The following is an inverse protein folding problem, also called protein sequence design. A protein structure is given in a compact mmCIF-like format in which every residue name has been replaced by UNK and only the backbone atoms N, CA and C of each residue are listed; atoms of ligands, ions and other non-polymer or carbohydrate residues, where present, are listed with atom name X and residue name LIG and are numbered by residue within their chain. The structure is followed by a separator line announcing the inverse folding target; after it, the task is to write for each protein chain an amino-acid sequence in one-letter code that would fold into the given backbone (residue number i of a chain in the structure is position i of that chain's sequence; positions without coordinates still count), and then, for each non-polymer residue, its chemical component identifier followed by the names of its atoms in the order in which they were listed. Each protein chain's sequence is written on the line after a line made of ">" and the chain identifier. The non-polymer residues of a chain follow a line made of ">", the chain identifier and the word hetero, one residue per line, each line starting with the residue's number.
data_IF_867023831267
#
_entry.id   IF_867023831267
#
_cell.length_a   1.000
_cell.length_b   1.000
_cell.length_c   1.000
_cell.angle_alpha   90.00
_cell.angle_beta   90.00
_cell.angle_gamma   90.00
#
_symmetry.space_group_name_H-M   'P 1'
#
loop_
_entity.id
_entity.type
_entity.pdbx_description
1 polymer ?
#
# COMPACT_ATOMS: atom_id res chain seq x y z
N UNK A 1 -30.11 -23.19 17.32
CA UNK A 1 -29.57 -23.36 15.60
C UNK A 1 -27.96 -23.83 16.03
N UNK A 2 -27.89 -24.31 15.01
CA UNK A 2 -26.42 -25.57 15.30
C UNK A 2 -25.23 -24.19 15.36
N UNK A 3 -24.00 -24.37 16.38
CA UNK A 3 -23.09 -23.61 16.89
C UNK A 3 -22.14 -25.40 16.03
N UNK A 4 -21.73 -24.69 14.11
CA UNK A 4 -20.98 -25.69 13.96
C UNK A 4 -20.15 -25.59 13.76
N UNK A 5 -19.43 -26.07 14.77
CA UNK A 5 -17.90 -25.83 15.53
C UNK A 5 -16.72 -25.25 14.59
N UNK A 6 -16.45 -24.03 14.56
CA UNK A 6 -15.58 -23.01 13.68
C UNK A 6 -14.25 -23.53 14.00
N UNK A 7 -13.99 -24.94 15.35
CA UNK A 7 -13.15 -25.30 15.64
C UNK A 7 -12.61 -26.53 14.40
N UNK A 8 -12.94 -26.41 13.16
CA UNK A 8 -12.29 -27.38 11.88
C UNK A 8 -12.19 -26.35 10.61
N UNK A 9 -12.51 -25.62 10.77
CA UNK A 9 -12.16 -24.37 9.65
C UNK A 9 -10.56 -24.13 9.53
N UNK A 10 -10.10 -24.48 8.03
CA UNK A 10 -8.30 -24.15 8.62
C UNK A 10 -7.99 -22.33 8.10
N UNK A 11 -7.10 -21.64 8.68
CA UNK A 11 -6.97 -20.21 7.81
C UNK A 11 -5.52 -20.45 8.03
N UNK A 12 -5.05 -19.70 6.93
CA UNK A 12 -3.57 -19.19 6.42
C UNK A 12 -3.46 -17.98 7.02
N UNK A 13 -2.63 -17.84 7.69
CA UNK A 13 -2.15 -15.92 8.35
C UNK A 13 -0.37 -15.92 8.34
N UNK A 14 -0.94 -14.87 7.40
CA UNK A 14 0.33 -13.94 6.67
C UNK A 14 0.73 -13.66 8.47
N UNK A 15 2.10 -13.98 8.72
CA UNK A 15 2.91 -14.01 10.14
C UNK A 15 4.39 -12.92 9.99
N UNK A 16 4.55 -11.32 10.38
CA UNK A 16 6.07 -10.87 10.02
C UNK A 16 5.90 -11.13 11.57
N UNK A 17 5.97 -11.94 12.81
CA UNK A 17 6.87 -11.36 14.17
C UNK A 17 6.28 -10.20 14.38
N UNK A 18 5.41 -9.29 13.85
CA UNK A 18 4.95 -8.08 14.98
C UNK A 18 3.46 -8.03 15.61
N UNK A 19 3.39 -7.54 16.20
CA UNK A 19 2.19 -7.39 17.18
C UNK A 19 1.24 -7.37 16.04
N UNK A 20 1.06 -6.46 15.13
CA UNK A 20 -0.36 -7.21 14.61
C UNK A 20 -0.63 -8.55 14.30
N UNK A 21 0.37 -8.99 13.56
CA UNK A 21 -0.11 -10.67 13.05
C UNK A 21 0.01 -11.62 14.23
N UNK A 22 0.85 -10.95 15.30
CA UNK A 22 0.36 -11.71 16.99
C UNK A 22 -0.73 -11.87 17.02
N UNK A 23 -1.43 -10.82 16.94
CA UNK A 23 -2.89 -10.81 17.85
C UNK A 23 -3.86 -11.18 16.82
N UNK A 24 -3.82 -10.92 15.61
CA UNK A 24 -4.51 -11.33 14.55
C UNK A 24 -4.82 -12.79 14.55
N UNK A 25 -3.40 -13.95 14.67
CA UNK A 25 -3.13 -14.97 15.51
C UNK A 25 -4.33 -15.70 16.64
N UNK A 26 -3.72 -15.22 17.72
CA UNK A 26 -4.59 -15.20 18.96
C UNK A 26 -6.27 -14.87 19.25
N UNK A 27 -6.55 -13.91 18.45
CA UNK A 27 -7.93 -13.88 18.19
C UNK A 27 -8.67 -14.90 17.05
N UNK A 28 -7.69 -15.08 16.60
CA UNK A 28 -8.34 -16.46 14.70
C UNK A 28 -8.44 -17.31 15.51
N UNK A 29 -7.75 -17.84 16.95
CA UNK A 29 -7.64 -18.90 17.78
C UNK A 29 -8.85 -18.98 18.48
N UNK A 30 -9.11 -17.76 19.32
CA UNK A 30 -10.01 -17.79 20.18
C UNK A 30 -11.62 -17.69 19.63
N UNK A 31 -11.55 -17.20 18.22
CA UNK A 31 -12.64 -17.39 17.05
C UNK A 31 -12.93 -18.69 16.64
N UNK A 32 -12.15 -19.74 17.56
CA UNK A 32 -12.22 -21.18 16.52
C UNK A 32 -11.36 -21.75 15.76
N UNK A 33 -10.82 -20.49 15.24
CA UNK A 33 -9.99 -21.18 13.72
C UNK A 33 -9.24 -21.97 14.17
N UNK A 34 -8.63 -23.20 13.21
CA UNK A 34 -7.52 -23.76 13.31
C UNK A 34 -6.68 -22.78 12.40
N UNK A 35 -5.49 -22.29 13.08
CA UNK A 35 -4.73 -21.93 12.64
C UNK A 35 -3.23 -21.80 12.33
N UNK A 36 -3.06 -21.88 10.53
CA UNK A 36 -1.53 -21.54 10.12
C UNK A 36 -0.87 -20.56 10.03
N UNK A 37 0.25 -20.58 10.88
CA UNK A 37 1.08 -18.84 10.68
C UNK A 37 1.92 -19.33 8.95
N UNK A 38 1.93 -18.39 7.71
CA UNK A 38 2.83 -18.18 6.98
C UNK A 38 4.11 -16.89 6.79
N UNK A 39 5.29 -17.04 6.86
CA UNK A 39 5.95 -15.81 7.08
C UNK A 39 6.55 -16.04 5.76
N UNK A 40 6.61 -15.30 4.71
CA UNK A 40 7.02 -14.53 3.31
C UNK A 40 8.36 -14.33 3.80
N UNK A 41 9.15 -14.80 3.48
CA UNK A 41 10.43 -14.34 2.89
C UNK A 41 10.90 -13.56 1.56
N UNK A 42 10.67 -11.86 2.22
CA UNK A 42 10.41 -11.13 0.86
C UNK A 42 12.36 -10.73 0.80
N UNK A 43 12.55 -9.94 -0.57
CA UNK A 43 13.86 -9.38 -0.48
C UNK A 43 14.04 -8.21 0.33
N UNK A 44 15.46 -7.66 1.06
CA UNK A 44 15.47 -7.05 1.96
C UNK A 44 17.07 -6.42 1.62
N UNK A 45 17.28 -5.49 1.91
CA UNK A 45 18.72 -4.69 1.82
C UNK A 45 19.45 -5.64 2.81
N UNK A 46 19.12 -5.49 3.51
CA UNK A 46 19.74 -6.86 4.73
C UNK A 46 19.16 -8.00 4.81
N UNK A 47 19.87 -8.83 4.59
CA UNK A 47 19.36 -10.23 4.60
C UNK A 47 19.25 -10.60 5.91
N UNK A 48 19.54 -10.56 7.00
CA UNK A 48 19.67 -11.11 7.86
C UNK A 48 18.29 -10.67 9.09
N UNK A 49 17.52 -9.51 8.42
CA UNK A 49 16.43 -8.72 8.79
C UNK A 49 15.24 -9.80 8.58
N UNK A 50 15.19 -10.63 7.25
CA UNK A 50 14.31 -11.78 7.22
C UNK A 50 14.42 -12.64 7.79
N UNK A 51 15.48 -13.34 8.37
CA UNK A 51 15.41 -14.54 9.11
C UNK A 51 15.25 -13.73 10.47
N UNK A 52 15.44 -13.10 10.91
CA UNK A 52 15.21 -12.71 12.38
C UNK A 52 13.61 -12.38 12.62
N UNK A 53 13.00 -11.65 11.19
CA UNK A 53 11.84 -12.05 11.67
C UNK A 53 10.88 -13.01 11.24
N UNK A 54 11.34 -14.07 10.74
CA UNK A 54 10.87 -15.31 10.75
C UNK A 54 11.06 -16.36 11.95
N UNK A 55 12.01 -15.49 12.47
CA UNK A 55 12.27 -16.76 13.71
C UNK A 55 11.62 -16.45 14.72
N UNK A 56 11.28 -14.87 15.01
CA UNK A 56 10.02 -14.25 15.37
C UNK A 56 8.75 -14.78 15.60
N UNK A 57 8.36 -15.12 14.18
CA UNK A 57 7.36 -15.68 13.97
C UNK A 57 7.23 -16.51 14.15
N UNK A 58 7.94 -17.78 14.00
CA UNK A 58 8.01 -18.73 14.68
C UNK A 58 7.93 -19.03 15.95
N UNK A 59 8.61 -18.34 16.86
CA UNK A 59 8.73 -18.26 18.36
C UNK A 59 7.01 -18.13 18.96
N UNK A 60 6.57 -16.89 17.83
CA UNK A 60 5.24 -16.84 18.33
C UNK A 60 4.30 -18.12 17.71
N UNK A 61 4.30 -18.47 16.69
CA UNK A 61 3.30 -19.50 16.42
C UNK A 61 3.21 -20.60 18.04
N UNK A 62 5.00 -21.15 18.00
CA UNK A 62 5.29 -21.89 19.05
C UNK A 62 4.24 -21.81 20.25
N UNK A 63 4.20 -20.22 21.13
CA UNK A 63 3.73 -19.78 21.93
C UNK A 63 2.46 -19.85 22.28
N UNK A 64 1.68 -19.47 20.63
CA UNK A 64 0.23 -19.97 20.14
C UNK A 64 -0.29 -21.55 20.18
N UNK A 65 0.65 -22.45 19.62
CA UNK A 65 0.71 -23.78 19.58
C UNK A 65 -0.02 -23.69 18.32
N UNK A 66 0.62 -23.12 17.14
CA UNK A 66 -0.34 -23.33 15.92
C UNK A 66 1.22 -23.67 14.99
N UNK A 67 1.02 -24.48 13.87
CA UNK A 67 1.44 -24.73 12.75
C UNK A 67 2.28 -23.14 12.03
N UNK A 68 3.72 -23.34 11.38
CA UNK A 68 3.96 -22.24 10.80
C UNK A 68 5.37 -22.71 9.72
N UNK A 69 4.84 -21.67 8.54
CA UNK A 69 5.46 -22.16 7.88
C UNK A 69 6.21 -21.05 7.21
N UNK A 70 7.50 -21.06 6.22
CA UNK A 70 8.09 -20.05 5.64
C UNK A 70 8.28 -20.19 4.33
N UNK A 71 7.69 -19.75 3.65
CA UNK A 71 7.97 -19.60 2.04
C UNK A 71 8.69 -18.36 1.44
N UNK A 72 9.81 -18.54 0.76
CA UNK A 72 10.73 -17.51 -0.22
C UNK A 72 10.35 -17.01 -1.05
N UNK A 73 10.07 -15.76 -1.54
CA UNK A 73 9.69 -15.12 -2.18
C UNK A 73 10.64 -13.68 -2.95
N UNK A 74 11.73 -14.02 -2.59
CA UNK A 74 12.71 -13.05 -2.43
C UNK A 74 12.89 -12.88 -4.26
N UNK A 75 12.86 -13.63 -4.89
CA UNK A 75 13.02 -13.51 -6.10
C UNK A 75 12.08 -12.90 -6.97
N UNK A 76 10.95 -13.14 -6.95
CA UNK A 76 9.66 -12.23 -7.11
C UNK A 76 9.39 -11.36 -6.50
N UNK A 77 9.58 -10.80 -5.56
CA UNK A 77 9.53 -9.62 -4.64
C UNK A 77 10.48 -8.74 -4.72
N UNK A 78 11.92 -8.52 -5.23
CA UNK A 78 12.66 -8.57 -5.89
C UNK A 78 12.21 -7.75 -7.63
N UNK A 79 12.06 -8.54 -8.25
CA UNK A 79 11.40 -8.23 -9.41
C UNK A 79 10.60 -7.47 -9.65
N UNK A 80 9.23 -7.74 -8.97
CA UNK A 80 7.86 -7.22 -9.09
C UNK A 80 7.60 -5.91 -8.14
N UNK A 81 8.34 -5.97 -7.31
CA UNK A 81 8.18 -4.67 -5.81
C UNK A 81 9.58 -4.18 -6.23
N UNK A 82 10.72 -4.54 -6.21
CA UNK A 82 12.17 -3.62 -5.84
C UNK A 82 12.43 -2.98 -7.37
N UNK A 83 12.74 -3.83 -8.34
CA UNK A 83 12.60 -3.47 -9.78
C UNK A 83 11.79 -2.38 -10.70
N UNK A 84 10.42 -2.76 -9.90
CA UNK A 84 9.19 -1.85 -9.95
C UNK A 84 9.73 -0.73 -9.71
N UNK A 85 9.51 -0.17 -7.92
CA UNK A 85 10.09 0.96 -7.42
C UNK A 85 11.03 1.83 -8.24
N UNK A 86 12.65 1.05 -8.23
CA UNK A 86 13.94 1.89 -9.23
C UNK A 86 13.04 1.91 -9.92
N UNK A 87 12.41 1.53 -11.38
CA UNK A 87 12.06 2.00 -12.27
C UNK A 87 11.24 3.09 -12.66
N UNK A 88 10.48 2.99 -11.79
CA UNK A 88 8.90 4.45 -11.55
C UNK A 88 9.89 5.37 -11.41
N UNK A 89 10.64 5.53 -10.56
CA UNK A 89 11.45 6.86 -9.90
C UNK A 89 12.67 7.01 -11.06
N UNK A 90 13.15 6.16 -11.64
CA UNK A 90 14.02 6.83 -12.72
C UNK A 90 13.11 7.34 -13.87
N UNK A 91 12.06 7.12 -14.03
CA UNK A 91 10.91 7.50 -14.94
C UNK A 91 10.13 8.94 -14.74
N UNK A 92 10.61 9.58 -13.09
CA UNK A 92 10.62 10.59 -12.87
C UNK A 92 8.85 10.60 -12.08
N UNK A 93 8.14 9.21 -11.77
CA UNK A 93 7.04 8.54 -10.63
C UNK A 93 7.60 8.72 -9.59
N UNK A 94 6.38 8.74 -8.71
CA UNK A 94 7.04 8.49 -7.13
C UNK A 94 5.81 7.46 -6.86
N UNK A 95 6.23 5.84 -7.08
CA UNK A 95 5.35 4.90 -6.72
C UNK A 95 5.24 4.67 -5.62
N UNK A 96 4.08 3.84 -5.20
CA UNK A 96 3.58 3.41 -4.13
C UNK A 96 3.81 1.64 -3.85
N UNK A 97 5.21 1.40 -3.47
CA UNK A 97 5.37 -0.34 -3.46
C UNK A 97 4.29 -1.23 -2.72
N UNK A 98 3.63 -0.70 -1.88
CA UNK A 98 2.78 -1.50 -0.98
C UNK A 98 1.73 -2.10 -2.02
N UNK A 99 1.13 -0.55 -2.99
CA UNK A 99 0.04 -1.12 -3.91
C UNK A 99 0.14 -2.02 -4.63
N UNK A 100 1.35 -2.16 -4.84
CA UNK A 100 1.96 -3.29 -6.07
C UNK A 100 1.97 -4.50 -5.45
N UNK A 101 2.91 -4.42 -4.00
CA UNK A 101 3.55 -5.98 -3.24
C UNK A 101 1.91 -6.50 -3.20
N UNK A 102 0.77 -5.90 -2.60
CA UNK A 102 -0.33 -6.65 -2.13
C UNK A 102 -0.88 -7.26 -2.64
N UNK A 103 -1.77 -7.03 -4.35
CA UNK A 103 -2.17 -7.95 -5.38
C UNK A 103 -1.50 -8.70 -6.05
N UNK A 104 -0.18 -7.94 -6.23
CA UNK A 104 0.93 -9.27 -6.96
C UNK A 104 1.67 -10.11 -6.41
N UNK A 105 1.83 -9.93 -4.96
CA UNK A 105 3.08 -10.96 -4.39
C UNK A 105 1.94 -11.52 -3.04
N UNK A 106 2.08 -10.65 -2.01
CA UNK A 106 1.41 -10.95 -1.23
C UNK A 106 0.30 -11.61 -0.87
N UNK A 107 -0.79 -11.20 -1.73
CA UNK A 107 -2.32 -11.61 -0.94
C UNK A 107 -1.84 -12.93 -2.31
N UNK A 108 -1.31 -13.27 -3.77
CA UNK A 108 -1.75 -14.71 -4.46
C UNK A 108 -0.50 -15.52 -3.56
N UNK A 109 0.26 -15.20 -3.11
CA UNK A 109 1.40 -16.38 -2.23
C UNK A 109 0.40 -16.60 -0.93
N UNK A 110 -0.53 -15.96 -0.39
CA UNK A 110 -1.42 -16.27 0.50
C UNK A 110 -2.38 -17.59 0.25
N UNK A 111 -2.67 -16.90 -0.76
CA UNK A 111 -4.09 -17.88 -1.47
C UNK A 111 -3.59 -19.53 -2.25
N UNK A 112 -2.25 -19.03 -2.82
CA UNK A 112 -1.71 -20.62 -3.05
C UNK A 112 -1.16 -21.22 -1.67
N UNK A 113 -0.54 -20.99 -1.08
CA UNK A 113 -0.15 -21.52 0.33
C UNK A 113 -1.65 -21.96 0.91
N UNK A 114 -2.47 -21.26 1.24
CA UNK A 114 -3.70 -22.18 1.52
C UNK A 114 -4.64 -23.08 0.89
N UNK A 115 -4.50 -23.02 -0.04
CA UNK A 115 -4.63 -24.26 -1.37
C UNK A 115 -3.86 -25.21 -1.10
N UNK A 116 -2.57 -25.54 -0.80
CA UNK A 116 -1.43 -26.78 -0.63
C UNK A 116 -2.01 -27.22 1.00
N UNK A 117 -2.00 -26.47 2.17
CA UNK A 117 -2.52 -26.62 2.68
C UNK A 117 -4.11 -27.06 3.29
N UNK A 118 -4.97 -26.93 2.84
CA UNK A 118 -6.65 -26.85 2.62
C UNK A 118 -7.02 -26.10 3.31
N UNK A 119 -6.49 -25.20 3.43
CA UNK A 119 -7.44 -23.60 4.49
C UNK A 119 -8.20 -22.65 3.38
N UNK A 120 -9.26 -23.13 4.04
CA UNK A 120 -10.58 -21.90 3.38
C UNK A 120 -9.89 -20.58 3.15
N UNK A 121 -9.66 -20.17 4.05
CA UNK A 121 -9.55 -18.98 4.71
C UNK A 121 -8.20 -18.39 4.63
N UNK A 122 -7.70 -16.99 4.24
CA UNK A 122 -6.62 -16.19 4.63
C UNK A 122 -6.98 -15.18 5.21
N UNK A 123 -5.99 -14.99 6.15
CA UNK A 123 -5.56 -13.91 7.50
C UNK A 123 -4.52 -12.84 7.19
N UNK A 124 -4.47 -12.04 7.64
CA UNK A 124 -3.30 -10.61 7.71
C UNK A 124 -3.78 -9.73 8.72
N UNK A 125 -3.03 -9.41 9.40
CA UNK A 125 -3.61 -7.96 10.68
C UNK A 125 -3.70 -7.08 10.08
N UNK A 126 -3.92 -6.83 8.75
CA UNK A 126 -4.32 -5.34 8.32
C UNK A 126 -5.59 -4.76 8.91
N UNK A 127 -5.60 -3.36 9.34
CA UNK A 127 -6.16 -2.86 9.76
C UNK A 127 -7.48 -1.92 8.59
N UNK A 128 -8.37 -3.01 8.28
CA UNK A 128 -9.59 -2.83 7.60
C UNK A 128 -10.46 -3.86 7.73
N UNK A 129 -11.85 -3.45 7.07
CA UNK A 129 -13.04 -4.38 6.90
C UNK A 129 -13.50 -4.95 5.80
N UNK A 130 -14.29 -6.08 6.14
CA UNK A 130 -15.12 -6.15 4.52
C UNK A 130 -16.60 -6.64 4.89
N UNK A 131 -17.61 -6.10 3.80
CA UNK A 131 -18.63 -6.31 3.67
C UNK A 131 -19.61 -6.92 2.56
N UNK A 132 -20.40 -7.85 2.73
CA UNK A 132 -20.78 -8.42 1.38
C UNK A 132 -21.73 -7.61 1.13
N UNK A 133 -22.30 -7.12 0.30
CA UNK A 133 -23.28 -6.22 -0.54
C UNK A 133 -24.05 -6.64 -1.84
N UNK A 134 -25.08 -7.34 -1.89
CA UNK A 134 -25.57 -7.88 -3.06
C UNK A 134 -25.22 -8.97 -4.40
N UNK A 135 -24.61 -9.95 -3.14
CA UNK A 135 -23.43 -11.11 -3.06
C UNK A 135 -22.13 -10.33 -4.09
N UNK A 136 -21.35 -9.76 -3.54
CA UNK A 136 -20.39 -9.13 -3.77
C UNK A 136 -19.06 -8.43 -2.85
N UNK A 137 -18.13 -8.97 -2.12
CA UNK A 137 -17.15 -8.56 -1.33
C UNK A 137 -16.87 -7.26 -1.48
N UNK A 138 -17.00 -6.36 -0.49
CA UNK A 138 -16.31 -4.70 -0.09
C UNK A 138 -15.42 -4.90 0.24
N UNK A 139 -14.44 -4.30 0.34
CA UNK A 139 -13.07 -3.42 1.31
C UNK A 139 -13.95 -2.39 1.83
N UNK A 140 -13.62 -2.40 3.03
CA UNK A 140 -13.99 -1.08 4.12
C UNK A 140 -12.96 -0.47 5.22
N UNK A 141 -13.30 0.93 5.10
CA UNK A 141 -12.04 1.09 5.82
C UNK A 141 -11.60 0.59 7.68
N UNK A 142 -10.97 0.43 8.00
CA UNK A 142 -10.69 -0.15 9.40
C UNK A 142 -11.73 1.23 10.38
N UNK A 143 -11.67 0.47 11.47
CA UNK A 143 -12.48 1.03 12.85
C UNK A 143 -11.29 2.43 13.19
N UNK A 144 -9.93 2.13 13.55
CA UNK A 144 -9.16 3.24 13.59
C UNK A 144 -8.97 3.97 12.27
N UNK A 145 -9.14 5.20 12.09
CA UNK A 145 -9.06 6.02 10.78
C UNK A 145 -7.48 6.73 11.10
N UNK A 146 -6.94 6.41 12.05
CA UNK A 146 -5.40 6.86 11.90
C UNK A 146 -4.31 5.57 11.32
N UNK A 147 -5.04 4.01 11.69
CA UNK A 147 -4.66 3.06 11.22
C UNK A 147 -5.16 2.48 9.66
N UNK A 148 -6.26 3.50 9.46
CA UNK A 148 -6.89 2.74 7.82
C UNK A 148 -5.77 2.07 7.24
N UNK A 149 -6.09 0.79 6.57
CA UNK A 149 -4.97 0.46 5.47
C UNK A 149 -5.57 0.24 4.30
N UNK A 150 -6.77 -0.12 4.07
CA UNK A 150 -7.78 0.47 2.77
C UNK A 150 -7.41 0.70 1.60
N UNK A 151 -6.52 2.04 1.67
CA UNK A 151 -5.77 2.73 0.56
C UNK A 151 -4.53 1.61 0.24
N UNK A 152 -4.29 0.93 0.74
CA UNK A 152 -2.78 -0.34 0.43
C UNK A 152 -3.43 -1.57 -0.18
N UNK A 153 -5.05 -1.51 -0.32
CA UNK A 153 -5.57 -2.86 -0.46
C UNK A 153 -6.80 -2.73 -1.87
N UNK A 154 -7.31 -1.72 -2.44
CA UNK A 154 -8.05 -0.72 -2.87
C UNK A 154 -8.45 -2.01 -3.96
N UNK A 155 -7.01 -2.64 -4.76
CA UNK A 155 -7.48 -3.51 -5.88
C UNK A 155 -7.42 -5.23 -5.75
N UNK A 156 -7.83 -5.67 -4.65
CA UNK A 156 -7.87 -6.74 -4.12
C UNK A 156 -9.20 -7.61 -4.88
N UNK A 157 -9.13 -8.77 -5.51
CA UNK A 157 -10.06 -8.94 -6.57
C UNK A 157 -11.42 -9.80 -5.41
N UNK A 158 -12.09 -10.34 -5.48
CA UNK A 158 -13.21 -10.89 -5.44
C UNK A 158 -12.81 -12.00 -4.80
N UNK A 159 -11.93 -13.20 -5.12
CA UNK A 159 -11.63 -14.66 -5.02
C UNK A 159 -10.50 -14.42 -3.51
N UNK A 160 -9.62 -13.21 -3.25
CA UNK A 160 -9.31 -12.93 -2.49
C UNK A 160 -9.86 -12.50 -1.21
N UNK A 161 -11.20 -11.32 -1.56
CA UNK A 161 -11.81 -10.71 -0.06
C UNK A 161 -12.94 -11.83 0.17
N UNK A 162 -13.18 -12.86 -0.97
CA UNK A 162 -14.04 -13.80 -0.28
C UNK A 162 -13.66 -14.58 0.64
N UNK A 163 -12.27 -14.90 0.58
CA UNK A 163 -11.46 -15.83 1.87
C UNK A 163 -10.79 -14.87 2.77
N UNK A 164 -10.32 -13.74 2.62
CA UNK A 164 -9.71 -13.28 3.22
C UNK A 164 -10.38 -12.50 5.00
N UNK A 165 -10.01 -12.82 5.55
CA UNK A 165 -10.26 -12.65 7.37
C UNK A 165 -9.17 -11.19 7.51
N UNK A 166 -9.84 -10.23 8.19
CA UNK A 166 -9.02 -8.79 8.96
C UNK A 166 -9.57 -8.86 10.25
N UNK A 167 -8.96 -9.63 11.18
CA UNK A 167 -9.21 -9.87 12.66
C UNK A 167 -9.48 -8.49 13.70
N UNK A 168 -8.22 -7.64 12.76
CA UNK A 168 -7.76 -6.28 13.85
C UNK A 168 -8.98 -4.89 12.91
N UNK A 169 -9.69 -5.36 12.19
CA UNK A 169 -10.18 -4.01 11.49
C UNK A 169 -11.48 -3.65 11.85
N UNK A 170 -12.17 -4.25 13.36
CA UNK A 170 -12.84 -3.15 14.51
C UNK A 170 -11.94 -2.98 15.99
N UNK A 171 -10.72 -2.94 15.86
CA UNK A 171 -10.31 -2.25 16.99
C UNK A 171 -9.16 -1.23 16.64
N UNK A 172 -8.76 -0.39 17.24
CA UNK A 172 -7.69 0.58 17.38
C UNK A 172 -6.83 -0.51 17.77
N UNK A 173 -5.37 0.74 17.59
CA UNK A 173 -3.87 0.12 17.82
C UNK A 173 -3.96 -0.02 19.16
N UNK A 174 -3.86 1.41 19.87
CA UNK A 174 -4.12 1.24 21.46
C UNK A 174 -4.47 0.44 21.83
N UNK A 175 -5.88 -0.06 21.49
CA UNK A 175 -6.68 -1.98 22.37
C UNK A 175 -5.73 -3.10 21.92
N UNK A 176 -5.11 -2.94 20.50
CA UNK A 176 -4.60 -4.31 20.36
C UNK A 176 -3.47 -4.15 20.82
N UNK A 177 -2.36 -3.17 21.30
CA UNK A 177 -1.15 -2.91 22.27
C UNK A 177 -1.77 -3.70 23.73
N UNK A 178 -2.67 -2.91 24.52
CA UNK A 178 -3.37 -3.62 25.67
C UNK A 178 -3.44 -4.99 25.79
N UNK A 179 -4.51 -5.56 24.79
CA UNK A 179 -4.54 -7.04 24.64
C UNK A 179 -3.37 -7.95 24.13
N UNK A 180 -2.12 -7.14 23.81
CA UNK A 180 -1.09 -8.37 23.58
C UNK A 180 -0.53 -7.79 24.59
N UNK A 181 -0.29 -6.95 25.49
CA UNK A 181 0.28 -6.95 27.24
C UNK A 181 -0.99 -7.74 27.84
N UNK A 182 -2.17 -7.97 27.86
CA UNK A 182 -2.73 -8.87 28.41
C UNK A 182 -2.52 -10.64 28.57
N UNK A 183 -2.09 -10.29 27.37
CA UNK A 183 -1.56 -11.81 26.98
C UNK A 183 -0.63 -12.21 27.37
N UNK A 184 0.07 -11.58 28.07
CA UNK A 184 1.76 -12.26 27.52
C UNK A 184 2.49 -11.62 26.52
N UNK A 185 1.96 -10.95 25.64
CA UNK A 185 2.91 -10.57 24.46
C UNK A 185 3.63 -9.26 24.79
N UNK A 186 4.18 -8.93 25.60
CA UNK A 186 5.31 -7.76 25.83
C UNK A 186 6.25 -7.56 25.37
N UNK A 187 6.56 -8.42 24.57
CA UNK A 187 8.37 -8.10 23.99
C UNK A 187 7.50 -7.45 22.77
N UNK A 188 6.11 -7.88 21.97
CA UNK A 188 5.84 -7.39 20.42
C UNK A 188 5.02 -6.16 20.99
N UNK A 189 4.35 -5.69 21.79
CA UNK A 189 3.48 -4.87 22.45
C UNK A 189 4.22 -3.60 22.53
N UNK A 190 5.67 -3.71 22.95
CA UNK A 190 6.54 -2.54 22.99
C UNK A 190 7.01 -1.71 21.98
N UNK A 191 7.21 -2.67 21.07
CA UNK A 191 7.80 -2.74 19.70
C UNK A 191 7.73 -1.36 18.68
N UNK A 192 8.07 -1.03 18.37
CA UNK A 192 8.28 0.07 17.85
C UNK A 192 7.76 -0.23 16.11
N UNK A 193 6.57 0.47 15.71
CA UNK A 193 6.34 0.25 14.24
C UNK A 193 7.15 0.08 13.06
N UNK A 194 7.04 -0.69 12.09
CA UNK A 194 7.86 -0.12 11.08
C UNK A 194 7.49 0.85 10.17
N UNK A 195 7.74 2.31 9.93
CA UNK A 195 7.45 3.10 9.35
C UNK A 195 8.10 3.09 8.15
N UNK A 196 6.85 3.51 6.92
CA UNK A 196 7.50 3.60 5.40
C UNK A 196 7.49 2.59 4.77
N UNK A 197 8.30 2.29 3.85
CA UNK A 197 8.45 1.11 2.45
C UNK A 197 9.56 0.20 3.33
N UNK A 198 9.14 -1.72 3.31
CA UNK A 198 9.58 -2.53 4.19
C UNK A 198 10.96 -2.17 3.76
N UNK A 199 11.29 -2.39 2.58
CA UNK A 199 12.65 -2.98 2.33
C UNK A 199 13.91 -2.11 1.89
N UNK A 200 13.21 -0.48 2.24
CA UNK A 200 14.51 -0.01 2.84
C UNK A 200 15.05 0.68 3.53
N UNK A 201 14.54 -0.08 4.94
CA UNK A 201 14.98 -0.58 6.25
C UNK A 201 15.22 1.26 6.74
N UNK A 202 14.63 2.19 6.97
CA UNK A 202 14.91 3.27 6.61
C UNK A 202 16.22 4.42 6.40
N UNK A 203 16.30 4.01 5.19
CA UNK A 203 17.33 4.49 3.90
C UNK A 203 16.44 5.46 3.37
N UNK A 204 16.98 6.63 2.61
CA UNK A 204 16.51 7.39 2.01
C UNK A 204 16.18 6.65 1.16
N UNK A 205 15.04 6.89 -0.18
CA UNK A 205 15.02 5.86 -1.05
C UNK A 205 15.86 6.45 -2.33
N UNK A 206 16.57 7.47 -2.41
CA UNK A 206 17.41 8.47 -3.13
C UNK A 206 18.97 7.52 -2.85
N UNK A 207 19.08 7.78 -2.08
CA UNK A 207 20.30 6.72 -1.38
C UNK A 207 20.43 5.23 -2.01
N UNK A 208 19.03 4.47 -2.03
CA UNK A 208 18.75 2.98 -2.24
C UNK A 208 18.61 2.65 -4.02
N UNK A 209 18.34 3.90 -3.95
CA UNK A 209 17.86 3.56 -5.95
C UNK A 209 19.53 3.95 -6.53
N UNK A 210 19.89 4.63 -5.90
CA UNK A 210 21.88 4.94 -5.73
C UNK A 210 22.29 3.43 -6.06
N UNK A 211 21.92 2.79 -4.98
CA UNK A 211 22.86 1.54 -4.66
C UNK A 211 22.37 0.52 -5.40
N UNK A 212 21.16 0.58 -6.19
CA UNK A 212 20.42 -0.96 -6.89
C UNK A 212 21.04 -0.27 -8.34
N UNK A 213 20.67 0.95 -8.88
CA UNK A 213 21.03 1.05 -9.90
C UNK A 213 22.71 1.53 -10.76
N UNK A 214 23.25 2.07 -9.49
CA UNK A 214 24.61 2.72 -9.75
C UNK A 214 23.86 3.87 -10.56
N UNK A 215 25.29 5.23 -10.46
CA UNK A 215 25.20 6.43 -10.11
C UNK A 215 25.41 6.55 -12.15
N UNK A 216 25.74 5.82 -12.32
CA UNK A 216 26.17 5.79 -13.87
C UNK A 216 24.41 5.93 -15.21
N UNK A 217 23.52 5.22 -13.94
CA UNK A 217 22.62 5.20 -14.85
C UNK A 217 21.54 6.30 -14.72
N UNK A 218 21.83 7.23 -13.62
CA UNK A 218 21.53 8.40 -13.21
C UNK A 218 21.66 9.58 -13.89
N UNK A 219 20.57 9.81 -15.44
CA UNK A 219 21.00 11.01 -16.03
C UNK A 219 20.86 12.24 -15.93
N UNK A 220 21.87 13.49 -15.31
CA UNK A 220 21.76 14.54 -14.97
C UNK A 220 21.18 15.87 -16.40
N UNK A 221 20.67 16.62 -15.96
CA UNK A 221 19.28 17.18 -16.53
C UNK A 221 19.06 19.12 -16.14
N UNK A 222 18.26 19.42 -16.90
CA UNK A 222 18.23 20.75 -16.39
C UNK A 222 16.85 20.84 -15.42
N UNK A 223 17.00 21.84 -14.59
CA UNK A 223 16.11 22.15 -14.00
C UNK A 223 15.18 23.71 -14.27
N UNK A 224 14.22 23.41 -15.13
CA UNK A 224 13.49 24.78 -15.75
C UNK A 224 12.60 25.20 -15.59
N UNK A 225 12.12 26.58 -15.30
CA UNK A 225 10.72 27.04 -14.77
C UNK A 225 9.32 26.37 -16.07
N UNK A 226 8.12 26.93 -16.25
CA UNK A 226 7.04 26.75 -16.86
C UNK A 226 7.06 27.24 -18.33
N UNK A 227 8.04 28.42 -18.41
CA UNK A 227 8.50 29.01 -19.57
C UNK A 227 9.40 28.35 -20.49
N UNK A 228 10.30 27.32 -20.00
CA UNK A 228 11.37 26.25 -20.62
C UNK A 228 12.75 26.91 -19.83
N UNK A 229 12.99 28.21 -19.28
CA UNK A 229 14.05 28.94 -19.09
C UNK A 229 14.94 28.12 -17.98
N UNK A 230 15.99 27.69 -18.48
CA UNK A 230 17.10 26.86 -17.49
C UNK A 230 17.09 27.56 -16.30
N UNK A 231 16.72 27.04 -14.79
CA UNK A 231 17.40 27.66 -13.60
C UNK A 231 18.25 27.29 -13.21
N UNK A 232 18.78 25.67 -13.22
CA UNK A 232 19.70 25.08 -12.46
C UNK A 232 19.91 23.46 -13.38
N UNK A 233 20.52 22.99 -12.91
CA UNK A 233 20.86 21.20 -12.87
C UNK A 233 20.67 20.35 -11.89
N UNK A 234 20.54 19.30 -12.42
CA UNK A 234 19.85 18.01 -11.31
C UNK A 234 20.67 17.05 -11.81
N UNK A 235 20.87 16.24 -10.91
CA UNK A 235 21.78 14.22 -10.73
C UNK A 235 20.72 13.35 -11.15
N UNK A 236 19.36 14.00 -11.86
CA UNK A 236 18.58 12.75 -12.45
C UNK A 236 17.53 12.86 -11.70
N UNK A 237 16.00 12.81 -12.20
CA UNK A 237 14.94 12.59 -12.33
C UNK A 237 14.77 12.03 -10.64
N UNK A 238 15.05 10.94 -10.50
CA UNK A 238 14.76 10.05 -9.42
C UNK A 238 15.15 10.82 -8.41
N UNK A 239 15.61 11.52 -7.99
CA UNK A 239 16.07 12.66 -6.63
C UNK A 239 14.82 13.45 -6.60
N UNK A 240 13.96 13.42 -7.50
CA UNK A 240 12.79 14.71 -7.04
C UNK A 240 11.31 13.63 -7.25
N UNK A 241 10.25 14.75 -6.82
CA UNK A 241 9.32 14.62 -6.87
C UNK A 241 8.03 15.29 -6.47
N UNK A 242 6.93 15.69 -7.16
CA UNK A 242 5.91 16.47 -7.60
C UNK A 242 5.26 17.33 -6.16
N UNK A 243 5.87 18.63 -5.81
CA UNK A 243 5.45 19.28 -4.73
C UNK A 243 6.47 19.32 -3.97
N UNK A 244 7.86 18.47 -4.40
CA UNK A 244 9.24 18.96 -3.50
C UNK A 244 9.46 20.75 -3.50
N UNK A 245 9.78 20.62 -2.30
CA UNK A 245 10.53 22.33 -2.44
C UNK A 245 11.73 22.46 -1.46
N UNK A 246 12.30 21.32 -0.80
CA UNK A 246 13.55 21.08 -0.37
C UNK A 246 14.57 20.91 -1.34
N UNK A 247 15.89 20.84 -1.23
CA UNK A 247 17.03 19.93 -1.92
C UNK A 247 17.15 20.13 -3.68
N UNK A 248 16.42 21.62 -4.03
CA UNK A 248 16.50 21.82 -5.58
C UNK A 248 17.72 22.41 -5.75
N UNK A 249 18.72 22.49 -5.06
CA UNK A 249 19.86 23.26 -5.47
C UNK A 249 19.53 25.04 -6.43
N UNK A 250 18.65 24.90 -6.14
CA UNK A 250 18.34 27.00 -6.41
C UNK A 250 18.33 28.10 -5.56
N UNK A 251 19.21 28.83 -6.17
CA UNK A 251 19.27 30.00 -5.04
C UNK A 251 17.69 30.70 -4.00
N UNK A 252 16.96 30.36 -4.69
CA UNK A 252 15.80 31.08 -4.06
C UNK A 252 14.69 29.74 -3.33
N UNK A 253 14.28 29.53 -2.41
CA UNK A 253 13.69 28.76 -1.63
C UNK A 253 12.24 28.62 -1.76
N UNK A 254 11.71 29.61 -3.06
CA UNK A 254 10.55 29.69 -3.34
C UNK A 254 10.16 28.80 -4.53
N UNK A 255 10.53 28.03 -5.27
CA UNK A 255 10.49 27.45 -6.08
C UNK A 255 9.72 25.57 -5.48
N UNK A 256 8.92 24.92 -6.30
CA UNK A 256 8.46 23.63 -5.52
C UNK A 256 8.29 22.94 -7.83
N UNK A 257 8.82 21.68 -7.42
CA UNK A 257 8.26 20.71 -8.91
C UNK A 257 7.06 20.38 -8.53
N UNK A 258 6.65 20.97 -10.12
CA UNK A 258 5.19 21.23 -10.46
C UNK A 258 5.23 19.63 -11.49
N UNK A 259 6.46 19.33 -11.98
CA UNK A 259 6.54 18.07 -13.35
C UNK A 259 7.86 17.62 -13.31
N UNK A 260 7.84 16.42 -13.19
CA UNK A 260 8.98 15.42 -13.94
C UNK A 260 8.91 15.61 -15.36
N UNK A 261 9.61 15.91 -16.35
CA UNK A 261 9.58 15.46 -17.76
C UNK A 261 10.52 14.64 -18.22
N UNK A 262 10.31 13.38 -17.99
CA UNK A 262 10.82 12.33 -18.50
C UNK A 262 11.45 12.46 -19.51
N UNK A 263 11.11 12.53 -21.11
CA UNK A 263 10.94 12.80 -21.94
C UNK A 263 12.24 13.68 -22.74
N UNK A 264 12.35 14.97 -21.82
CA UNK A 264 13.05 16.16 -21.75
C UNK A 264 14.33 15.84 -21.24
N UNK A 265 14.18 15.25 -19.95
CA UNK A 265 15.26 14.96 -19.01
C UNK A 265 14.87 16.43 -17.74
N UNK A 266 14.32 16.61 -17.83
CA UNK A 266 13.49 18.30 -16.97
C UNK A 266 13.18 18.00 -15.83
N UNK A 267 13.17 18.63 -14.94
CA UNK A 267 12.49 19.50 -13.55
C UNK A 267 12.37 20.54 -13.64
N UNK A 268 10.23 20.68 -14.07
CA UNK A 268 9.90 21.94 -14.06
C UNK A 268 9.31 22.12 -12.84
N UNK A 269 9.77 23.17 -12.41
CA UNK A 269 9.82 24.04 -10.98
C UNK A 269 8.71 24.90 -11.03
N UNK A 270 8.24 26.20 -10.58
CA UNK A 270 7.44 26.95 -10.57
C UNK A 270 7.32 27.96 -9.13
N UNK A 271 7.26 28.86 -8.98
CA UNK A 271 7.01 29.67 -7.87
C UNK A 271 5.40 29.79 -7.04
N UNK A 272 4.25 29.82 -8.28
CA UNK A 272 2.94 29.50 -8.42
C UNK A 272 2.28 28.65 -7.87
N UNK A 273 0.93 28.52 -6.76
CA UNK A 273 0.72 27.09 -6.56
C UNK A 273 -0.36 26.32 -7.85
N UNK A 274 0.39 26.47 -8.72
CA UNK A 274 -0.11 25.57 -10.04
C UNK A 274 -0.33 23.81 -9.62
N UNK A 275 0.06 23.53 -8.68
CA UNK A 275 -0.25 21.88 -8.46
C UNK A 275 -1.49 21.56 -8.32
N UNK A 276 -2.65 22.63 -8.07
CA UNK A 276 -3.84 22.09 -7.98
C UNK A 276 -4.58 22.00 -9.57
N UNK A 277 -5.23 20.84 -8.92
CA UNK A 277 -5.93 19.83 -10.41
C UNK A 277 -7.51 19.86 -10.18
N UNK A 278 -8.36 20.13 -11.04
CA UNK A 278 -9.84 19.85 -10.96
C UNK A 278 -10.07 18.29 -11.49
N UNK A 279 -9.33 17.82 -12.55
CA UNK A 279 -9.76 16.93 -13.43
C UNK A 279 -8.46 16.14 -13.29
N UNK A 280 -8.45 15.11 -13.49
CA UNK A 280 -7.66 13.62 -14.39
C UNK A 280 -7.88 12.44 -14.91
N UNK A 281 -7.51 11.94 -15.70
CA UNK A 281 -7.73 10.71 -16.06
C UNK A 281 -6.87 9.34 -16.09
N UNK A 282 -7.65 8.04 -16.02
CA UNK A 282 -7.02 7.03 -15.68
C UNK A 282 -7.14 6.23 -16.42
N UNK A 283 -5.75 5.05 -17.05
CA UNK A 283 -5.93 4.68 -17.81
C UNK A 283 -5.54 2.98 -17.35
N UNK A 284 -4.97 3.17 -16.24
CA UNK A 284 -5.16 1.86 -15.47
C UNK A 284 -6.03 1.88 -14.15
N UNK A 285 -7.03 1.47 -14.02
CA UNK A 285 -8.06 1.63 -12.75
C UNK A 285 -8.68 0.26 -12.57
N UNK A 286 -9.53 0.20 -11.16
CA UNK A 286 -10.21 -0.97 -10.79
C UNK A 286 -11.31 -0.26 -10.90
N UNK A 287 -12.53 -0.81 -10.47
CA UNK A 287 -14.06 -0.28 -9.80
C UNK A 287 -14.24 -1.84 -9.68
N UNK A 288 -14.40 -1.59 -8.33
CA UNK A 288 -15.72 -2.88 -7.48
C UNK A 288 -16.70 -3.24 -7.89
N UNK A 289 -17.60 -2.19 -8.38
CA UNK A 289 -18.94 -2.36 -8.79
C UNK A 289 -19.12 -0.79 -10.27
N UNK A 290 -19.17 -1.65 -11.47
CA UNK A 290 -19.28 -1.18 -12.40
C UNK A 290 -20.79 -0.02 -12.10
N UNK A 291 -20.61 1.56 -12.25
CA UNK A 291 -21.78 2.17 -12.45
C UNK A 291 -22.55 1.36 -14.07
N UNK A 292 -23.82 0.80 -13.76
CA UNK A 292 -24.89 0.63 -14.44
C UNK A 292 -25.39 2.26 -15.65
N UNK A 293 -24.36 1.66 -16.27
CA UNK A 293 -24.79 2.95 -17.61
C UNK A 293 -23.92 3.90 -17.65
N UNK A 294 -24.26 5.51 -18.57
CA UNK A 294 -23.61 6.19 -18.26
C UNK A 294 -23.01 7.41 -17.51
N UNK A 295 -24.02 6.85 -15.93
CA UNK A 295 -23.88 7.52 -14.59
C UNK A 295 -22.84 8.02 -14.23
N UNK A 296 -22.86 9.21 -13.87
CA UNK A 296 -21.74 10.26 -12.80
C UNK A 296 -21.70 9.08 -11.63
N UNK A 297 -20.97 8.62 -11.03
CA UNK A 297 -20.81 7.89 -9.45
C UNK A 297 -20.14 8.94 -8.78
N UNK A 298 -20.90 9.59 -7.79
CA UNK A 298 -20.10 10.38 -6.73
C UNK A 298 -19.67 9.67 -5.52
N UNK A 299 -18.30 9.63 -5.17
CA UNK A 299 -17.22 8.97 -4.06
C UNK A 299 -16.55 10.03 -3.55
N UNK A 300 -15.90 9.81 -2.44
CA UNK A 300 -14.96 10.13 -1.95
C UNK A 300 -13.58 9.54 -2.27
N UNK A 301 -12.31 10.78 -2.45
CA UNK A 301 -11.27 10.54 -3.50
C UNK A 301 -9.89 10.79 -2.00
N UNK A 302 -9.07 9.55 -2.18
CA UNK A 302 -8.38 9.65 -1.53
C UNK A 302 -6.86 9.62 -2.19
N UNK A 303 -6.26 10.55 -2.16
CA UNK A 303 -5.27 10.82 -3.50
C UNK A 303 -3.80 10.28 -2.36
N UNK A 304 -3.51 9.67 -1.31
CA UNK A 304 -2.45 9.57 -0.21
C UNK A 304 -2.93 8.38 0.49
N UNK A 305 -1.73 7.87 0.98
CA UNK A 305 -1.69 6.31 2.14
C UNK A 305 -1.89 7.09 3.23
N UNK A 306 -1.77 8.11 3.22
CA UNK A 306 -1.47 8.74 4.74
C UNK A 306 -2.87 9.57 4.93
N UNK A 307 -3.31 8.98 6.80
CA UNK A 307 -4.44 9.21 6.63
C UNK A 307 -4.92 11.06 7.20
N UNK A 308 -3.82 11.60 7.53
CA UNK A 308 -4.16 13.30 7.74
C UNK A 308 -4.66 14.38 6.57
N UNK A 309 -4.63 13.43 5.46
CA UNK A 309 -5.04 14.11 4.48
C UNK A 309 -6.45 13.74 4.07
N UNK A 310 -7.41 14.81 4.51
CA UNK A 310 -9.02 14.33 4.12
C UNK A 310 -8.98 14.05 2.49
N UNK A 311 -10.75 12.97 2.66
CA UNK A 311 -10.97 12.71 1.05
C UNK A 311 -11.46 14.19 0.27
N UNK A 312 -11.47 14.22 -0.52
CA UNK A 312 -12.04 15.05 -1.58
C UNK A 312 -13.34 14.81 -2.05
N UNK A 313 -14.53 15.10 -2.21
CA UNK A 313 -15.73 14.99 -2.66
C UNK A 313 -15.25 15.03 -4.44
N UNK A 314 -15.64 14.27 -5.16
CA UNK A 314 -15.93 14.34 -6.30
C UNK A 314 -16.94 13.01 -7.42
N UNK A 315 -16.69 13.04 -8.70
CA UNK A 315 -17.07 12.20 -9.66
C UNK A 315 -16.16 11.17 -10.50
N UNK A 316 -17.02 9.82 -10.40
CA UNK A 316 -16.00 9.51 -11.77
C UNK A 316 -17.06 8.73 -12.62
N UNK A 317 -16.25 9.01 -14.08
CA UNK A 317 -17.44 8.72 -15.53
C UNK A 317 -16.52 8.11 -15.87
N UNK A 318 -16.86 6.74 -16.77
CA UNK A 318 -16.18 5.94 -17.95
C UNK A 318 -16.04 6.62 -19.37
N UNK A 319 -15.07 6.72 -19.70
CA UNK A 319 -14.84 7.48 -20.99
C UNK A 319 -14.04 6.52 -21.94
N UNK A 320 -14.90 5.57 -22.64
CA UNK A 320 -14.06 5.01 -23.70
C UNK A 320 -13.64 6.14 -24.95
N UNK A 321 -12.55 5.52 -25.35
CA UNK A 321 -11.68 4.45 -25.17
C UNK A 321 -10.33 4.87 -24.02
N UNK A 322 -10.68 6.25 -23.41
CA UNK A 322 -9.82 6.98 -22.74
C UNK A 322 -9.64 6.53 -21.34
N UNK A 323 -10.25 5.62 -20.69
CA UNK A 323 -10.59 5.21 -19.33
C UNK A 323 -11.54 6.03 -18.41
N UNK A 324 -10.78 5.88 -16.82
CA UNK A 324 -12.02 6.93 -16.26
C UNK A 324 -11.43 8.26 -16.26
N UNK A 325 -12.68 8.95 -16.11
CA UNK A 325 -12.07 10.32 -15.69
C UNK A 325 -12.85 10.60 -14.44
N UNK A 326 -12.07 11.51 -13.19
CA UNK A 326 -11.97 11.47 -12.27
C UNK A 326 -11.82 13.32 -12.16
N UNK A 327 -13.38 13.62 -11.46
CA UNK A 327 -13.50 14.76 -11.14
C UNK A 327 -13.50 15.67 -9.69
N UNK A 328 -12.83 16.22 -9.31
CA UNK A 328 -12.59 16.85 -7.81
C UNK A 328 -13.62 18.39 -8.13
N UNK A 329 -14.32 18.31 -6.57
CA UNK A 329 -15.36 19.27 -6.52
C UNK A 329 -14.42 20.72 -6.29
N UNK A 330 -13.24 20.04 -5.56
CA UNK A 330 -12.45 21.25 -5.31
C UNK A 330 -10.85 20.81 -5.44
N UNK A 331 -10.18 21.57 -6.33
CA UNK A 331 -9.18 21.23 -6.71
C UNK A 331 -7.95 20.26 -5.58
N UNK A 332 -7.87 19.22 -6.30
CA UNK A 332 -6.92 18.41 -5.82
C UNK A 332 -5.25 18.77 -5.77
N UNK A 333 -4.72 19.06 -4.83
CA UNK A 333 -3.09 19.53 -4.61
C UNK A 333 -2.22 18.58 -4.38
N UNK A 334 -0.88 18.35 -5.36
CA UNK A 334 0.20 17.80 -5.77
C UNK A 334 -0.11 16.07 -6.09
N UNK A 335 -1.31 16.15 -6.68
CA UNK A 335 -1.26 14.57 -7.44
C UNK A 335 0.01 14.05 -8.21
N UNK A 336 0.29 13.22 -7.54
CA UNK A 336 1.80 12.88 -8.30
C UNK A 336 1.56 11.43 -8.97
N UNK A 337 2.66 11.64 -10.09
CA UNK A 337 2.55 10.35 -10.60
C UNK A 337 3.30 9.11 -10.39
N UNK A 338 2.51 7.92 -10.50
CA UNK A 338 3.31 6.96 -10.04
C UNK A 338 2.40 6.64 -8.54
N UNK A 339 1.86 7.17 -7.89
CA UNK A 339 0.73 7.34 -6.47
C UNK A 339 -0.76 6.62 -7.25
N UNK A 340 -1.28 6.00 -6.05
CA UNK A 340 -2.72 5.62 -6.00
C UNK A 340 -3.77 6.77 -5.86
N UNK A 341 -5.02 6.54 -6.51
CA UNK A 341 -6.19 7.39 -6.20
C UNK A 341 -7.26 6.24 -5.78
N UNK A 342 -7.58 6.49 -4.68
CA UNK A 342 -8.75 5.51 -4.17
C UNK A 342 -9.98 6.20 -3.76
N UNK A 343 -10.80 5.31 -4.46
CA UNK A 343 -12.45 5.77 -4.13
C UNK A 343 -12.72 5.59 -3.39
N UNK A 344 -13.97 6.31 -2.28
CA UNK A 344 -14.84 5.96 -1.33
C UNK A 344 -16.02 6.10 -1.60
N UNK A 345 -17.10 5.18 -0.98
CA UNK A 345 -18.44 5.45 -0.74
C UNK A 345 -18.60 5.55 0.54
N UNK A 346 -18.92 6.35 1.44
CA UNK A 346 -18.73 6.31 2.90
C UNK A 346 -17.60 5.73 3.16
N UNK A 347 -17.74 4.08 4.14
CA UNK A 347 -16.10 3.71 4.41
C UNK A 347 -15.73 2.54 3.47
N UNK A 348 -16.66 2.42 2.28
CA UNK A 348 -16.39 1.44 1.23
C UNK A 348 -15.74 1.76 0.50
N UNK A 349 -15.10 0.84 0.21
CA UNK A 349 -13.80 1.08 -1.06
C UNK A 349 -14.51 0.45 -2.23
N UNK A 350 -15.14 1.58 -3.32
CA UNK A 350 -15.80 1.51 -4.74
C UNK A 350 -14.30 1.24 -5.31
N UNK A 351 -13.23 1.30 -5.54
CA UNK A 351 -12.31 1.20 -6.89
C UNK A 351 -11.06 1.85 -6.18
N UNK A 352 -10.29 2.45 -7.16
CA UNK A 352 -9.19 3.01 -7.49
C UNK A 352 -8.23 2.87 -8.70
N UNK A 353 -6.91 3.65 -8.87
CA UNK A 353 -6.37 3.84 -9.90
C UNK A 353 -4.99 4.18 -9.81
N UNK A 354 -3.60 4.23 -10.52
CA UNK A 354 -2.64 4.60 -10.57
C UNK A 354 -2.78 6.50 -11.38
N UNK A 355 -1.97 7.04 -10.81
CA UNK A 355 -2.26 8.33 -11.94
C UNK A 355 -0.75 8.15 -12.71
#
# INVERSE_FOLDING_TARGET
>A
MRSQSLSKTKVLLGMSGGLDSTMAALFLKEAGYSVIGLTLKTWHRNPGIMEQNAAKAKETAEKLAIEHHVMDIQKSFKKEVVDYFCREYMMGKTPNPCNRCNPVIKWPALLQKADESGCRHIATGHYVRKQLLNNRWYLKKGADPSKDQSYFLWNLNQEILQRALFPLGQLSKEKVRELALNNGFQDVAVQKESMGVCFLDGTDYRDFIVEQNGFTSLRPGNIVDETGRILGKHRGLAFFTTGQKKGLGLPDNKYFVVRLDSSNNQVVVSKSASLKTSKIYLSNYYLSALPSGKELLEVDIRIRGIDTVPTIPGTLKIIQPIGLEVNFDHPAWGITPGQSIVFYRDDVVIGGGIV
#
